data_IF_399216394476
#
_entry.id   IF_399216394476
#
_cell.length_a   1.000
_cell.length_b   1.000
_cell.length_c   1.000
_cell.angle_alpha   90.00
_cell.angle_beta   90.00
_cell.angle_gamma   90.00
#
_symmetry.space_group_name_H-M   'P 1'
#
loop_
_entity.id
_entity.type
_entity.pdbx_description
1 polymer ?
#
# COMPACT_ATOMS: atom_id res chain seq x y z
N UNK A 1 6.06 -14.32 -1.52
CA UNK A 1 5.46 -13.46 -1.10
C UNK A 1 4.88 -12.07 -1.13
N UNK A 2 4.11 -11.29 -2.07
CA UNK A 2 4.31 -10.10 -2.37
C UNK A 2 3.22 -9.17 -1.02
N UNK A 3 4.27 -7.74 -0.73
CA UNK A 3 3.11 -7.16 0.28
C UNK A 3 3.61 -5.75 -0.14
N UNK A 4 2.82 -4.84 0.50
CA UNK A 4 2.69 -3.24 -0.01
C UNK A 4 3.78 -3.15 1.07
N UNK A 5 4.19 -1.65 0.64
CA UNK A 5 5.12 -0.91 1.91
C UNK A 5 4.17 0.20 1.42
N UNK A 6 3.19 0.46 1.59
CA UNK A 6 2.31 1.80 2.05
C UNK A 6 2.20 2.35 3.34
N UNK A 7 2.28 1.22 4.22
CA UNK A 7 2.16 1.57 5.76
C UNK A 7 3.67 2.62 6.10
N UNK A 8 4.81 1.74 5.59
CA UNK A 8 6.15 2.69 5.60
C UNK A 8 6.57 3.60 5.47
N UNK A 9 5.74 3.84 3.64
CA UNK A 9 6.27 4.99 3.41
C UNK A 9 5.05 6.37 4.06
N UNK A 10 4.04 5.81 4.41
CA UNK A 10 3.05 6.72 4.97
C UNK A 10 3.71 7.10 6.48
N UNK A 11 4.03 6.33 6.85
CA UNK A 11 4.53 6.79 8.35
C UNK A 11 5.81 7.44 8.56
N UNK A 12 6.85 7.32 7.27
CA UNK A 12 7.68 7.88 7.08
C UNK A 12 7.53 9.48 6.74
N UNK A 13 6.11 9.44 5.79
CA UNK A 13 5.50 11.17 5.04
C UNK A 13 4.74 11.42 5.90
N UNK A 14 4.61 10.82 6.95
CA UNK A 14 3.75 11.66 8.52
C UNK A 14 2.13 11.91 7.68
N UNK A 15 2.19 10.55 6.70
CA UNK A 15 0.11 10.51 5.73
C UNK A 15 -0.38 9.77 6.78
N UNK A 16 -1.67 9.93 6.59
CA UNK A 16 -2.26 9.76 7.40
C UNK A 16 -3.50 9.06 6.75
N UNK A 17 -4.28 7.71 6.73
CA UNK A 17 -5.36 7.19 5.45
C UNK A 17 -6.13 8.03 5.19
N UNK A 18 -6.45 9.06 6.03
CA UNK A 18 -7.38 10.35 5.73
C UNK A 18 -7.02 11.40 4.75
N UNK A 19 -5.72 11.66 4.83
CA UNK A 19 -5.22 12.43 3.70
C UNK A 19 -4.36 11.71 2.88
N UNK A 20 -4.65 9.95 2.55
CA UNK A 20 -4.45 9.37 1.33
C UNK A 20 -5.68 9.45 0.66
N UNK A 21 -6.81 9.41 1.05
CA UNK A 21 -7.95 9.12 1.03
C UNK A 21 -8.31 10.79 0.23
N UNK A 22 -8.24 11.80 0.79
CA UNK A 22 -7.92 12.80 0.30
C UNK A 22 -7.60 13.74 -0.66
N UNK A 23 -6.39 12.86 -0.76
CA UNK A 23 -5.53 13.21 -2.13
C UNK A 23 -5.50 12.27 -3.41
N UNK A 24 -5.93 11.36 -2.91
CA UNK A 24 -6.25 9.83 -4.21
C UNK A 24 -7.67 10.04 -4.19
N UNK A 25 -7.75 9.33 -5.20
CA UNK A 25 -9.23 8.83 -5.30
C UNK A 25 -9.97 7.78 -4.72
N UNK A 26 -9.11 6.97 -4.08
CA UNK A 26 -9.38 6.25 -3.05
C UNK A 26 -10.39 6.84 -2.03
N UNK A 27 -11.28 5.68 -1.34
CA UNK A 27 -12.30 5.67 -0.61
C UNK A 27 -11.69 5.79 1.01
N UNK A 28 -12.01 5.90 1.92
CA UNK A 28 -11.42 6.22 3.24
C UNK A 28 -11.46 4.77 3.36
N UNK A 29 -12.19 3.93 3.31
CA UNK A 29 -12.58 2.71 3.72
C UNK A 29 -11.17 1.80 2.74
N UNK A 30 -10.91 2.03 1.83
CA UNK A 30 -9.97 1.59 1.05
C UNK A 30 -8.68 2.17 1.54
N UNK A 31 -8.20 3.37 1.57
CA UNK A 31 -6.98 4.08 2.01
C UNK A 31 -6.94 3.57 3.39
N UNK A 32 -7.71 3.32 4.43
CA UNK A 32 -7.72 2.92 5.79
C UNK A 32 -6.84 1.36 5.48
N UNK A 33 -7.42 0.39 4.80
CA UNK A 33 -7.46 -0.72 4.63
C UNK A 33 -5.62 -0.84 4.41
N UNK A 34 -5.58 -0.26 3.17
CA UNK A 34 -4.14 -0.01 2.78
C UNK A 34 -3.50 -0.16 3.69
N UNK A 35 -3.79 1.01 4.53
CA UNK A 35 -2.08 1.69 5.15
C UNK A 35 -2.38 0.67 6.46
N UNK A 36 -3.09 -0.46 6.86
CA UNK A 36 -3.48 -1.25 8.11
C UNK A 36 -2.78 -2.29 7.87
N UNK A 37 -2.86 -2.99 6.27
CA UNK A 37 -2.57 -4.16 6.29
C UNK A 37 -1.81 -4.69 6.49
N UNK A 38 -0.55 -3.72 7.34
CA UNK A 38 1.10 -4.53 7.33
C UNK A 38 1.42 -5.22 6.12
N UNK A 39 0.98 -4.56 4.82
CA UNK A 39 1.77 -5.07 3.66
C UNK A 39 0.65 -6.13 2.88
N UNK A 40 -0.09 -6.84 3.57
CA UNK A 40 -1.08 -7.90 3.32
C UNK A 40 -1.73 -7.18 2.07
N UNK A 41 -2.78 -7.96 1.34
CA UNK A 41 -3.52 -7.60 0.37
C UNK A 41 -3.88 -8.80 0.10
N UNK A 42 -5.35 -9.21 -1.23
CA UNK A 42 -5.59 -10.43 -1.41
C UNK A 42 -5.45 -10.03 -2.67
N UNK A 43 -5.97 -8.92 -3.21
CA UNK A 43 -6.21 -8.10 -4.52
C UNK A 43 -6.03 -6.64 -4.77
N UNK A 44 -5.18 -6.42 -6.12
CA UNK A 44 -4.90 -4.93 -6.30
C UNK A 44 -4.89 -4.75 -7.54
N UNK A 45 -5.86 -4.10 -7.76
CA UNK A 45 -6.11 -3.33 -9.08
C UNK A 45 -5.49 -2.63 -9.91
N UNK A 46 -4.99 -2.37 -11.04
CA UNK A 46 -4.03 -1.78 -11.88
C UNK A 46 -4.40 -0.06 -11.32
N UNK A 47 -5.49 0.27 -11.54
CA UNK A 47 -6.14 1.31 -11.31
C UNK A 47 -5.55 1.79 -9.92
N UNK A 48 -5.64 0.84 -8.71
CA UNK A 48 -5.33 1.50 -7.46
C UNK A 48 -4.03 1.37 -6.96
N UNK A 49 -3.03 1.13 -8.05
CA UNK A 49 -1.63 0.91 -7.92
C UNK A 49 -1.07 1.92 -8.67
N UNK A 50 -2.13 2.78 -9.51
CA UNK A 50 -2.04 4.13 -10.57
C UNK A 50 -2.02 5.21 -9.71
N UNK A 51 -3.41 4.91 -8.82
CA UNK A 51 -3.58 5.96 -7.93
C UNK A 51 -2.42 6.14 -7.08
N UNK A 52 -2.12 5.09 -6.39
CA UNK A 52 -0.81 5.19 -5.18
C UNK A 52 0.35 5.69 -5.93
N UNK A 53 0.77 5.08 -6.65
CA UNK A 53 2.16 6.15 -7.74
C UNK A 53 1.63 7.24 -7.45
N UNK A 54 0.71 7.76 -8.03
CA UNK A 54 0.54 9.17 -8.66
C UNK A 54 0.38 9.86 -7.04
N UNK A 55 -0.26 9.59 -6.08
CA UNK A 55 0.04 10.19 -4.84
C UNK A 55 0.76 10.57 -4.51
N UNK A 56 2.17 9.53 -4.33
CA UNK A 56 3.43 9.13 -3.44
C UNK A 56 4.23 9.54 -4.42
N UNK A 57 4.18 9.53 -6.25
CA UNK A 57 5.05 10.38 -6.81
C UNK A 57 6.03 9.20 -6.59
N UNK A 58 5.83 7.76 -7.03
CA UNK A 58 6.61 7.27 -6.97
C UNK A 58 6.53 5.97 -7.85
N UNK A 59 7.99 5.28 -8.50
CA UNK A 59 7.77 4.16 -8.88
C UNK A 59 6.50 2.72 -8.51
N UNK A 60 5.81 2.18 -8.67
CA UNK A 60 5.45 0.53 -8.30
C UNK A 60 6.49 -0.05 -7.16
N UNK A 61 7.52 -0.45 -7.83
CA UNK A 61 8.48 -0.87 -7.50
C UNK A 61 8.64 -0.42 -5.97
N UNK A 62 8.70 1.08 -5.72
CA UNK A 62 8.81 1.53 -4.17
C UNK A 62 7.57 1.18 -3.45
N UNK A 63 6.66 0.65 -3.90
CA UNK A 63 5.00 0.26 -3.20
C UNK A 63 5.07 -0.94 -3.12
N UNK A 64 5.80 -1.66 -3.61
CA UNK A 64 5.83 -3.33 -3.54
C UNK A 64 7.30 -4.32 -3.06
N UNK A 65 6.72 -5.11 -2.38
CA UNK A 65 8.51 -5.48 -1.87
C UNK A 65 7.70 -7.07 -2.15
N UNK A 66 8.99 -8.48 -2.69
CA UNK A 66 8.61 -9.51 -2.80
C UNK A 66 9.80 -10.26 -1.56
N UNK A 67 9.09 -11.09 -0.88
CA UNK A 67 10.21 -11.89 -0.19
C UNK A 67 9.62 -13.18 0.14
N UNK A 68 10.76 -14.31 0.14
CA UNK A 68 10.08 -15.52 0.01
C UNK A 68 9.60 -15.82 1.16
N UNK A 69 8.18 -16.73 0.58
CA UNK A 69 7.20 -17.11 2.17
C UNK A 69 8.38 -17.83 2.84
N UNK A 70 7.63 -17.82 4.17
CA UNK A 70 8.19 -18.50 5.26
C UNK A 70 8.26 -19.97 4.83
N UNK A 71 9.30 -20.38 5.53
CA UNK A 71 9.00 -21.81 5.50
C UNK A 71 8.04 -22.11 6.91
N UNK A 72 6.92 -22.51 6.33
CA UNK A 72 6.18 -22.93 7.25
C UNK A 72 5.98 -25.11 6.87
N UNK A 73 6.28 -25.19 8.27
CA UNK A 73 6.22 -26.85 8.03
C UNK A 73 5.42 -26.91 9.18
N UNK A 74 4.29 -27.26 8.70
CA UNK A 74 3.17 -27.49 9.87
C UNK A 74 2.68 -28.37 9.41
#
# INVERSE_FOLDING_TARGET
>A
MVRLKISELMARRRITAYALSKGSHLSYPSAYRLSRAGGCFGRLHADTLDELCEFFQVQPGKLLEWTPAPIVRG
#
